data_IF_922189665139
#
_entry.id   IF_922189665139
#
_cell.length_a   1.000
_cell.length_b   1.000
_cell.length_c   1.000
_cell.angle_alpha   90.00
_cell.angle_beta   90.00
_cell.angle_gamma   90.00
#
_symmetry.space_group_name_H-M   'P 1'
#
loop_
_entity.id
_entity.type
_entity.pdbx_description
1 polymer ?
#
# COMPACT_ATOMS: atom_id res chain seq x y z
N UNK A 1 1.13 10.34 4.69
CA UNK A 1 0.92 9.31 2.67
C UNK A 1 -0.42 8.20 2.84
N UNK A 2 -0.80 8.56 2.03
CA UNK A 2 -2.64 7.90 1.65
C UNK A 2 -2.51 7.17 0.83
N UNK A 3 -3.31 6.02 0.76
CA UNK A 3 -4.07 5.07 -0.58
C UNK A 3 -5.67 4.94 -0.83
N UNK A 4 -5.80 4.50 -1.70
CA UNK A 4 -6.95 3.62 -1.53
C UNK A 4 -7.00 2.21 -1.19
N UNK A 5 -7.88 1.54 -0.65
CA UNK A 5 -8.01 0.09 -0.33
C UNK A 5 -7.86 -0.65 -1.70
N UNK A 6 -7.83 -1.65 -1.58
CA UNK A 6 -7.29 -2.87 -2.93
C UNK A 6 -8.89 -3.01 -3.83
N UNK A 7 -10.58 -3.10 -2.87
CA UNK A 7 -11.63 -2.63 -3.50
C UNK A 7 -11.87 -1.55 -4.42
N UNK A 8 -11.40 -0.49 -4.01
CA UNK A 8 -11.77 0.70 -4.42
C UNK A 8 -11.93 0.73 -6.01
N UNK A 9 -13.14 0.63 -6.13
CA UNK A 9 -13.55 0.92 -8.21
C UNK A 9 -13.87 2.31 -8.65
N UNK A 10 -12.86 3.17 -9.46
CA UNK A 10 -13.55 4.33 -9.91
C UNK A 10 -14.76 4.20 -10.57
N UNK A 11 -14.91 5.45 -10.42
CA UNK A 11 -15.93 5.32 -11.06
C UNK A 11 -16.17 6.92 -11.96
N UNK A 12 -17.29 6.54 -13.32
CA UNK A 12 -17.15 7.59 -13.95
C UNK A 12 -18.33 7.91 -14.24
N UNK A 13 -17.90 9.69 -13.81
CA UNK A 13 -20.06 10.68 -14.03
C UNK A 13 -20.52 10.41 -15.24
N UNK A 14 -21.87 10.53 -15.22
CA UNK A 14 -22.76 10.42 -16.46
C UNK A 14 -22.15 11.64 -17.29
N UNK A 15 -22.22 11.46 -18.88
CA UNK A 15 -21.96 12.34 -19.33
C UNK A 15 -23.10 12.96 -20.73
N UNK A 16 -23.37 14.14 -19.90
CA UNK A 16 -24.47 14.50 -20.90
C UNK A 16 -24.29 14.78 -22.72
N UNK A 17 -23.07 14.49 -22.71
CA UNK A 17 -22.90 14.56 -24.53
C UNK A 17 -22.30 16.23 -24.81
N UNK A 18 -22.19 16.96 -23.51
CA UNK A 18 -21.24 18.52 -24.19
C UNK A 18 -19.90 18.53 -23.12
N UNK A 19 -18.62 19.02 -23.94
CA UNK A 19 -17.92 19.20 -23.66
C UNK A 19 -17.00 18.17 -23.31
N UNK A 20 -16.20 17.96 -22.44
CA UNK A 20 -14.77 17.08 -22.50
C UNK A 20 -15.40 15.78 -21.53
N UNK A 21 -15.28 14.59 -21.80
CA UNK A 21 -15.69 13.34 -21.27
C UNK A 21 -15.46 12.98 -20.05
N UNK A 22 -15.60 12.76 -19.19
CA UNK A 22 -15.31 12.74 -17.64
C UNK A 22 -14.63 11.57 -17.80
N UNK A 23 -13.56 11.39 -16.86
CA UNK A 23 -12.60 10.24 -16.34
C UNK A 23 -12.88 9.97 -14.88
N UNK A 24 -12.85 8.86 -15.29
CA UNK A 24 -13.16 7.80 -13.76
C UNK A 24 -11.97 8.13 -12.42
N UNK A 25 -12.80 8.41 -11.28
CA UNK A 25 -12.47 8.82 -10.41
C UNK A 25 -12.93 7.86 -9.09
N UNK A 26 -12.09 8.38 -7.92
CA UNK A 26 -12.15 7.49 -7.16
C UNK A 26 -13.32 8.35 -6.06
N UNK A 27 -14.40 7.61 -5.93
CA UNK A 27 -15.42 8.36 -5.11
C UNK A 27 -15.17 9.08 -3.67
N UNK A 28 -14.96 8.19 -3.22
CA UNK A 28 -14.24 8.00 -1.39
C UNK A 28 -12.96 8.89 -1.19
N UNK A 29 -12.51 9.22 -0.40
CA UNK A 29 -11.55 9.82 0.23
C UNK A 29 -10.41 9.01 0.44
N UNK A 30 -8.78 8.87 0.31
CA UNK A 30 -8.28 7.96 0.35
C UNK A 30 -8.29 7.63 1.70
N UNK A 31 -7.78 6.46 2.23
CA UNK A 31 -7.38 6.60 3.99
C UNK A 31 -5.87 6.79 3.89
N UNK A 32 -5.08 6.76 5.41
CA UNK A 32 -4.26 6.91 5.73
C UNK A 32 -3.04 5.09 5.46
N UNK A 33 -2.15 5.25 5.28
CA UNK A 33 -1.56 3.92 5.03
C UNK A 33 -1.31 3.32 6.66
N UNK A 34 -1.38 4.04 7.51
CA UNK A 34 -1.38 3.46 9.02
C UNK A 34 -2.97 3.09 8.95
N UNK A 35 -3.94 3.39 8.82
CA UNK A 35 -5.36 3.25 8.72
C UNK A 35 -5.70 1.56 7.93
N UNK A 36 -4.97 1.85 6.86
CA UNK A 36 -4.84 0.20 6.13
C UNK A 36 -4.21 -0.89 6.71
N UNK A 37 -2.88 -0.60 7.70
CA UNK A 37 -2.04 -1.28 8.14
C UNK A 37 -3.10 -2.21 8.99
N UNK A 38 -3.64 -1.09 9.83
CA UNK A 38 -4.36 -1.26 11.27
C UNK A 38 -5.57 -2.46 10.85
N UNK A 39 -6.44 -1.86 9.58
CA UNK A 39 -7.43 -2.84 9.20
C UNK A 39 -7.55 -3.93 8.26
N UNK A 40 -6.05 -4.33 7.63
CA UNK A 40 -5.33 -5.05 7.49
C UNK A 40 -5.12 -6.65 8.99
N UNK A 41 -4.48 -5.87 9.15
CA UNK A 41 -3.80 -6.47 10.68
C UNK A 41 -2.50 -7.38 10.65
N UNK A 42 -2.43 -7.78 12.33
CA UNK A 42 -1.17 -8.46 11.70
C UNK A 42 -0.32 -9.55 11.04
N UNK A 43 -1.81 -10.08 11.32
CA UNK A 43 -1.16 -11.14 9.59
C UNK A 43 -0.68 -11.42 8.41
N UNK A 44 -0.70 -9.91 7.87
CA UNK A 44 -0.88 -9.55 6.41
C UNK A 44 0.60 -8.66 6.66
N UNK A 45 1.29 -9.01 7.73
CA UNK A 45 2.60 -8.25 7.91
C UNK A 45 3.37 -9.15 7.60
N UNK A 46 4.27 -8.92 6.77
CA UNK A 46 5.71 -10.19 6.23
C UNK A 46 6.71 -9.19 6.51
N UNK A 47 7.86 -10.04 7.25
CA UNK A 47 9.44 -9.40 6.98
C UNK A 47 10.33 -10.22 5.42
N UNK A 48 10.33 -8.97 5.01
CA UNK A 48 11.04 -9.82 4.02
C UNK A 48 12.61 -9.67 4.03
N UNK A 49 13.35 -10.64 3.48
CA UNK A 49 15.10 -10.10 3.75
C UNK A 49 15.49 -9.93 1.91
N UNK A 50 15.93 -9.30 1.45
CA UNK A 50 16.64 -9.01 0.27
C UNK A 50 17.92 -9.52 -0.31
N UNK A 51 18.93 -9.37 0.85
CA UNK A 51 19.74 -9.94 1.05
C UNK A 51 20.93 -9.42 2.05
N UNK A 52 21.74 -10.44 2.37
CA UNK A 52 22.73 -10.69 3.28
C UNK A 52 23.81 -9.70 3.05
N UNK A 53 24.53 -8.77 3.97
CA UNK A 53 25.47 -7.57 3.98
C UNK A 53 26.64 -8.61 4.27
N UNK A 54 28.01 -7.84 4.13
CA UNK A 54 29.42 -8.60 4.38
C UNK A 54 29.34 -7.52 5.36
N UNK A 55 28.77 -7.14 6.47
CA UNK A 55 29.37 -6.14 7.74
C UNK A 55 28.14 -6.58 8.90
N UNK A 56 28.68 -7.97 9.32
CA UNK A 56 27.65 -8.47 10.46
C UNK A 56 28.06 -7.46 11.75
N UNK A 57 26.83 -7.11 12.40
CA UNK A 57 27.20 -6.64 14.40
C UNK A 57 26.44 -7.37 14.88
N UNK A 58 26.42 -7.03 16.26
CA UNK A 58 25.99 -8.44 17.54
C UNK A 58 24.68 -8.13 17.04
N UNK A 59 23.62 -7.01 16.96
CA UNK A 59 22.34 -6.90 16.63
C UNK A 59 21.76 -8.04 15.52
N UNK A 60 22.80 -7.97 14.73
CA UNK A 60 22.59 -8.11 12.71
C UNK A 60 23.41 -9.30 12.63
N UNK A 61 23.53 -10.43 13.29
CA UNK A 61 25.22 -11.28 13.04
C UNK A 61 25.21 -11.79 11.51
N UNK A 62 24.04 -12.33 10.91
CA UNK A 62 23.68 -12.50 9.74
C UNK A 62 23.77 -11.65 8.45
N UNK A 63 23.78 -10.02 8.97
CA UNK A 63 24.04 -8.75 8.06
C UNK A 63 22.50 -8.70 6.89
N UNK A 64 21.40 -9.28 8.07
CA UNK A 64 20.72 -9.23 6.99
C UNK A 64 20.32 -7.98 6.35
N UNK A 65 19.43 -7.56 5.32
CA UNK A 65 18.79 -6.36 5.10
C UNK A 65 17.44 -6.72 4.94
N UNK A 66 16.83 -6.45 5.68
CA UNK A 66 15.47 -6.70 5.77
C UNK A 66 13.98 -5.42 5.76
N UNK A 67 13.18 -5.68 5.39
CA UNK A 67 12.13 -4.62 5.62
C UNK A 67 10.56 -5.76 6.12
N UNK A 68 9.99 -4.68 6.27
CA UNK A 68 8.31 -5.42 6.76
C UNK A 68 7.36 -4.68 6.03
N UNK A 69 6.59 -5.26 5.32
CA UNK A 69 5.56 -4.93 4.15
C UNK A 69 4.37 -5.48 4.80
N UNK A 70 3.53 -5.08 4.19
CA UNK A 70 1.99 -5.55 4.93
C UNK A 70 1.47 -5.28 2.88
N UNK A 71 0.38 -6.14 3.12
CA UNK A 71 -0.73 -6.15 2.17
C UNK A 71 -1.90 -5.59 2.68
N UNK A 72 -2.19 -4.83 1.42
CA UNK A 72 -3.19 -4.04 1.92
C UNK A 72 -4.55 -4.95 1.19
N UNK A 73 -5.37 -5.29 1.82
CA UNK A 73 -6.49 -5.77 1.12
C UNK A 73 -7.95 -4.63 1.45
#
# INVERSE_FOLDING_TARGET
TSAYPDDAVPTTADYTGRGRRPTPKYPDEPLTCTDLIIAAGRDNCRQITWRHGSKPSPANPDAELSGQFSVLT
#
